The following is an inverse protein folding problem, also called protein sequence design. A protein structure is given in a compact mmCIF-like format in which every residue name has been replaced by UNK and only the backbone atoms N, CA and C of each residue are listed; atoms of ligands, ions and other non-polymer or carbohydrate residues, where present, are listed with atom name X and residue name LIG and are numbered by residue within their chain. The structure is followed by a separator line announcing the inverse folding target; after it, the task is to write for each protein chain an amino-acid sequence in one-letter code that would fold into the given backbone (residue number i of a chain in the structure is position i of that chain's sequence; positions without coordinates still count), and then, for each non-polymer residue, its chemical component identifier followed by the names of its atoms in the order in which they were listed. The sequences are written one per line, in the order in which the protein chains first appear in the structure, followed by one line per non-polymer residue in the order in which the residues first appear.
data_IF_666944141624
#
_entry.id   IF_666944141624
#
_cell.length_a   1.000
_cell.length_b   1.000
_cell.length_c   1.000
_cell.angle_alpha   90.00
_cell.angle_beta   90.00
_cell.angle_gamma   90.00
#
_symmetry.space_group_name_H-M   'P 1'
#
loop_
_entity.id
_entity.type
_entity.pdbx_description
1 polymer ?
#
# COMPACT_ATOMS: atom_id res chain seq x y z
N UNK A 1 -0.47 5.11 -63.50
CA UNK A 1 -0.90 4.56 -62.62
C UNK A 1 -0.26 4.17 -61.36
N UNK A 2 0.94 3.83 -61.26
CA UNK A 2 2.01 3.34 -60.36
C UNK A 2 1.60 4.73 -59.64
N UNK A 3 1.60 5.62 -59.53
CA UNK A 3 1.36 6.95 -59.10
C UNK A 3 0.27 6.87 -58.16
N UNK A 4 -0.91 6.63 -58.36
CA UNK A 4 -2.46 6.27 -58.03
C UNK A 4 -2.35 5.30 -57.14
N UNK A 5 -1.52 4.57 -57.32
CA UNK A 5 -1.35 2.92 -56.36
C UNK A 5 -0.51 3.67 -55.15
N UNK A 6 0.32 4.31 -55.39
CA UNK A 6 1.83 4.76 -54.59
C UNK A 6 0.95 5.58 -53.38
N UNK A 7 -0.19 6.64 -54.34
CA UNK A 7 -0.80 7.32 -53.09
C UNK A 7 -1.69 6.70 -52.43
N UNK A 8 -2.33 5.62 -52.69
CA UNK A 8 -3.75 4.39 -51.93
C UNK A 8 -3.08 4.25 -51.11
N UNK A 9 -1.47 3.33 -51.09
CA UNK A 9 -0.70 2.75 -50.34
C UNK A 9 0.13 3.76 -49.19
N UNK A 10 0.47 4.54 -49.58
CA UNK A 10 0.71 5.93 -48.62
C UNK A 10 -0.63 6.31 -47.44
N UNK A 11 -1.65 6.77 -47.70
CA UNK A 11 -2.85 7.17 -47.13
C UNK A 11 -3.03 5.80 -46.38
N UNK A 12 -3.22 4.38 -46.65
CA UNK A 12 -3.44 3.41 -46.04
C UNK A 12 -2.56 3.60 -44.92
N UNK A 13 -0.86 3.46 -45.43
CA UNK A 13 0.02 3.45 -44.09
C UNK A 13 -0.07 4.66 -43.07
N UNK A 14 -0.28 5.88 -43.14
CA UNK A 14 -0.47 6.47 -42.92
C UNK A 14 -2.08 6.34 -41.56
N UNK A 15 -2.75 5.99 -42.18
CA UNK A 15 -4.31 5.48 -41.50
C UNK A 15 -3.87 4.73 -40.46
N UNK A 16 -3.29 3.68 -40.77
CA UNK A 16 -3.17 2.51 -40.07
C UNK A 16 -2.33 2.94 -38.81
N UNK A 17 -0.80 3.84 -38.98
CA UNK A 17 0.21 4.10 -38.28
C UNK A 17 -0.99 5.11 -37.11
N UNK A 18 -1.88 6.08 -37.88
CA UNK A 18 -2.72 6.77 -36.76
C UNK A 18 -3.46 6.07 -36.06
N UNK A 19 -4.15 5.18 -36.29
CA UNK A 19 -4.69 4.44 -36.07
C UNK A 19 -4.72 3.66 -34.70
N UNK A 20 -3.41 3.21 -34.94
CA UNK A 20 -2.32 2.69 -33.91
C UNK A 20 -1.94 3.66 -32.97
N UNK A 21 -1.98 4.55 -32.59
CA UNK A 21 -1.44 5.18 -32.19
C UNK A 21 -2.51 6.14 -31.47
N UNK A 22 -3.80 6.40 -31.96
CA UNK A 22 -5.18 6.41 -31.14
C UNK A 22 -5.42 5.49 -30.29
N UNK A 23 -4.86 3.82 -30.42
CA UNK A 23 -5.61 3.19 -29.68
C UNK A 23 -4.24 2.94 -28.45
N UNK A 24 -3.44 2.76 -28.93
CA UNK A 24 -1.89 2.86 -27.28
C UNK A 24 -1.99 4.08 -26.82
N UNK A 25 -2.54 5.59 -26.92
CA UNK A 25 -2.54 6.51 -26.13
C UNK A 25 -4.15 6.03 -25.18
N UNK A 26 -4.09 6.77 -23.90
CA UNK A 26 -4.75 6.32 -22.70
C UNK A 26 -5.84 7.45 -22.93
N UNK A 27 -6.96 6.78 -22.24
CA UNK A 27 -7.88 7.80 -22.69
C UNK A 27 -8.33 8.84 -22.00
N UNK A 28 -7.47 9.08 -20.62
CA UNK A 28 -7.42 9.61 -19.30
C UNK A 28 -6.51 11.19 -19.84
N UNK A 29 -5.86 11.43 -20.99
CA UNK A 29 -4.63 11.91 -21.61
C UNK A 29 -5.15 12.93 -22.96
N UNK A 30 -6.87 12.46 -23.45
CA UNK A 30 -6.88 13.24 -24.96
C UNK A 30 -8.02 14.58 -24.02
N UNK A 31 -6.72 15.28 -24.20
CA UNK A 31 -7.34 17.05 -24.38
C UNK A 31 -8.53 17.47 -25.03
N UNK A 32 -9.81 18.03 -25.04
CA UNK A 32 -10.54 18.27 -25.63
C UNK A 32 -12.07 17.49 -26.03
N UNK A 33 -12.05 16.34 -26.17
CA UNK A 33 -13.04 15.04 -26.99
C UNK A 33 -12.79 13.96 -26.79
N UNK A 34 -14.04 13.26 -26.01
CA UNK A 34 -13.55 11.75 -25.65
C UNK A 34 -12.93 10.76 -27.14
N UNK A 35 -12.02 9.64 -26.80
CA UNK A 35 -11.79 9.01 -27.75
C UNK A 35 -12.44 8.19 -28.66
N UNK A 36 -13.75 7.96 -28.32
CA UNK A 36 -14.07 7.57 -29.53
C UNK A 36 -14.90 8.40 -30.95
N UNK A 37 -15.04 9.93 -30.30
CA UNK A 37 -14.90 10.84 -31.44
C UNK A 37 -13.57 11.16 -32.22
N UNK A 38 -12.40 11.25 -31.61
CA UNK A 38 -10.70 10.95 -31.96
C UNK A 38 -10.72 10.06 -33.41
N UNK A 39 -11.41 8.93 -33.16
CA UNK A 39 -11.10 7.58 -34.45
C UNK A 39 -11.98 8.17 -34.83
N UNK A 40 -13.34 8.77 -34.90
CA UNK A 40 -14.21 8.91 -35.96
C UNK A 40 -13.85 10.04 -36.39
N UNK A 41 -12.61 10.88 -36.34
CA UNK A 41 -11.92 11.69 -37.25
C UNK A 41 -11.16 11.61 -38.25
N UNK A 42 -10.31 10.49 -37.53
CA UNK A 42 -9.61 9.67 -37.95
C UNK A 42 -10.14 8.51 -39.08
N UNK A 43 -11.34 8.41 -38.73
CA UNK A 43 -11.77 7.82 -40.44
C UNK A 43 -12.41 8.58 -41.28
N UNK A 44 -13.36 9.56 -40.67
CA UNK A 44 -13.70 10.10 -41.73
C UNK A 44 -12.51 11.93 -42.67
N UNK A 45 -11.59 11.41 -41.87
CA UNK A 45 -10.88 12.42 -42.78
C UNK A 45 -9.64 12.23 -42.29
N UNK A 46 -8.89 11.02 -43.08
CA UNK A 46 -7.75 9.87 -42.99
C UNK A 46 -6.22 11.16 -42.78
N UNK A 47 -6.28 11.94 -43.93
CA UNK A 47 -5.03 13.03 -43.61
C UNK A 47 -5.23 14.25 -42.72
N UNK A 48 -6.51 14.68 -42.45
CA UNK A 48 -6.79 15.98 -41.57
C UNK A 48 -6.96 15.71 -39.88
N UNK A 49 -7.06 13.83 -39.83
CA UNK A 49 -7.50 13.68 -38.62
C UNK A 49 -6.02 13.43 -38.16
N UNK A 50 -4.83 12.61 -38.81
CA UNK A 50 -3.61 12.77 -38.48
C UNK A 50 -2.85 13.61 -37.84
N UNK A 51 -2.95 14.58 -38.92
CA UNK A 51 -2.86 16.14 -38.99
C UNK A 51 -3.52 17.05 -37.34
N UNK A 52 -4.56 16.79 -37.26
CA UNK A 52 -5.23 17.62 -35.77
C UNK A 52 -4.62 16.75 -34.61
N UNK A 53 -4.27 15.12 -34.89
CA UNK A 53 -4.31 14.39 -33.70
C UNK A 53 -2.51 14.63 -33.64
N UNK A 54 -1.88 14.83 -34.24
CA UNK A 54 -0.27 15.83 -34.10
C UNK A 54 0.05 17.01 -33.68
N UNK A 55 -1.11 18.19 -33.93
CA UNK A 55 -1.17 19.22 -33.50
C UNK A 55 -1.80 18.99 -32.51
N UNK A 56 -2.78 18.50 -31.70
CA UNK A 56 -4.03 18.67 -30.75
C UNK A 56 -4.04 17.74 -29.64
N UNK A 57 -4.09 16.17 -30.33
CA UNK A 57 -4.41 15.41 -29.94
C UNK A 57 -3.39 14.75 -29.39
N UNK A 58 -2.17 14.40 -29.28
CA UNK A 58 -0.85 14.26 -28.69
C UNK A 58 -0.81 15.15 -27.35
N UNK A 59 -0.29 14.32 -26.86
CA UNK A 59 -0.18 15.16 -25.34
C UNK A 59 0.88 15.45 -25.33
N UNK A 60 1.48 17.09 -25.15
CA UNK A 60 2.69 18.09 -25.31
C UNK A 60 2.91 17.99 -23.88
N UNK A 61 2.93 16.78 -23.26
CA UNK A 61 3.04 17.65 -21.73
C UNK A 61 3.20 16.04 -21.04
N UNK A 62 4.88 15.75 -20.67
CA UNK A 62 4.97 15.45 -18.75
C UNK A 62 5.10 13.58 -19.04
N UNK A 63 5.61 13.15 -18.66
CA UNK A 63 6.38 11.68 -18.74
C UNK A 63 5.31 11.02 -19.06
N UNK A 64 6.01 9.97 -19.47
CA UNK A 64 5.55 8.66 -19.90
C UNK A 64 5.01 8.13 -18.20
N UNK A 65 4.13 7.70 -17.92
CA UNK A 65 3.62 7.04 -16.45
C UNK A 65 4.90 6.14 -16.70
N UNK A 66 5.88 6.51 -15.94
CA UNK A 66 6.80 5.63 -15.70
C UNK A 66 5.98 4.73 -14.66
N UNK A 67 6.32 3.52 -14.71
CA UNK A 67 5.38 2.72 -13.61
C UNK A 67 5.84 2.99 -12.21
N UNK A 68 4.56 3.37 -11.91
CA UNK A 68 4.90 3.33 -10.17
C UNK A 68 4.85 2.27 -9.59
N UNK A 69 6.07 1.83 -9.47
CA UNK A 69 7.46 1.17 -8.91
C UNK A 69 6.71 1.07 -7.84
N UNK A 70 6.27 0.37 -6.67
CA UNK A 70 6.14 0.79 -5.09
C UNK A 70 7.00 1.02 -4.87
N UNK A 71 7.55 2.19 -4.75
CA UNK A 71 8.59 2.60 -3.89
C UNK A 71 8.92 1.76 -2.21
N UNK A 72 9.81 1.26 -2.24
CA UNK A 72 10.05 0.46 -0.84
C UNK A 72 9.80 1.44 0.19
N UNK A 73 8.95 1.54 0.73
CA UNK A 73 8.48 2.63 2.17
C UNK A 73 9.64 2.44 2.77
N UNK A 74 10.44 3.38 3.32
CA UNK A 74 11.33 2.93 4.14
C UNK A 74 11.04 2.71 5.63
N UNK A 75 10.97 2.15 6.25
CA UNK A 75 10.63 1.15 7.17
C UNK A 75 9.97 2.14 8.10
N UNK A 76 10.72 3.27 8.46
CA UNK A 76 10.77 4.50 9.24
C UNK A 76 9.31 5.64 8.68
N UNK A 77 8.86 5.47 7.68
CA UNK A 77 7.58 5.99 6.98
C UNK A 77 6.33 5.41 6.83
N UNK A 78 6.47 3.97 7.34
CA UNK A 78 5.28 2.64 7.38
C UNK A 78 4.65 2.86 8.43
N UNK A 79 3.42 3.33 8.38
CA UNK A 79 2.60 3.64 9.98
C UNK A 79 2.38 2.65 10.36
N UNK A 80 2.23 0.87 9.20
CA UNK A 80 1.83 -0.33 9.83
C UNK A 80 3.29 -0.62 10.60
N UNK A 81 4.17 -0.14 10.18
CA UNK A 81 5.82 -0.98 10.58
C UNK A 81 5.89 -0.52 12.00
N UNK A 82 5.67 1.07 12.45
CA UNK A 82 5.14 2.47 13.71
C UNK A 82 4.26 1.05 14.74
N UNK A 83 3.48 1.10 14.36
CA UNK A 83 2.42 0.09 15.22
C UNK A 83 2.78 -0.89 15.50
N UNK A 84 3.80 -1.55 14.61
CA UNK A 84 3.99 -3.32 15.46
C UNK A 84 4.98 -3.02 16.08
N UNK A 85 6.02 -1.83 16.17
CA UNK A 85 7.12 -1.46 16.99
C UNK A 85 6.39 -0.87 18.20
N UNK A 86 5.57 0.09 18.53
CA UNK A 86 4.85 -0.13 19.33
C UNK A 86 3.82 -0.80 20.14
N UNK A 87 3.61 -1.75 19.59
CA UNK A 87 2.69 -2.91 20.34
C UNK A 87 4.06 -4.13 20.88
N UNK A 88 4.73 -4.30 20.17
CA UNK A 88 5.44 -4.98 20.46
C UNK A 88 6.85 -4.10 22.16
N UNK A 89 6.81 -2.69 21.54
CA UNK A 89 7.13 -2.39 23.37
C UNK A 89 6.08 -2.95 24.22
N UNK A 90 4.80 -2.29 23.78
CA UNK A 90 4.00 -2.76 24.98
C UNK A 90 3.86 -3.86 25.47
N UNK A 91 4.07 -5.06 25.09
CA UNK A 91 3.85 -6.07 24.86
C UNK A 91 5.11 -6.76 25.78
N UNK A 92 6.46 -6.19 25.86
CA UNK A 92 7.72 -6.29 26.91
C UNK A 92 7.35 -5.84 27.66
N UNK A 93 6.82 -4.50 28.16
CA UNK A 93 6.33 -4.31 29.21
C UNK A 93 5.66 -5.00 30.48
N UNK A 94 4.69 -5.28 29.46
CA UNK A 94 3.45 -6.25 30.54
C UNK A 94 4.49 -7.39 30.71
N UNK A 95 4.89 -8.13 29.82
CA UNK A 95 5.87 -9.62 30.40
C UNK A 95 6.81 -8.93 31.68
N UNK A 96 7.36 -8.27 31.66
CA UNK A 96 8.64 -7.55 32.98
C UNK A 96 7.54 -7.39 34.10
N UNK A 97 6.40 -6.71 33.97
CA UNK A 97 5.80 -6.09 35.08
C UNK A 97 5.19 -7.85 35.36
N UNK A 98 4.71 -8.48 34.90
CA UNK A 98 3.65 -9.76 35.29
C UNK A 98 5.15 -10.97 36.00
N UNK A 99 6.63 -10.70 35.34
CA UNK A 99 7.48 -11.18 35.43
C UNK A 99 7.78 -11.36 37.17
N UNK A 100 7.98 -9.80 37.41
CA UNK A 100 8.04 -8.98 38.90
C UNK A 100 7.04 -9.50 39.65
N UNK A 101 5.80 -9.13 39.71
CA UNK A 101 4.43 -10.03 40.10
C UNK A 101 5.07 -11.31 40.87
N UNK A 102 5.34 -11.90 39.73
CA UNK A 102 5.41 -13.55 40.15
C UNK A 102 6.51 -13.96 41.27
N UNK A 103 7.73 -13.18 40.66
CA UNK A 103 8.59 -13.19 40.96
C UNK A 103 8.19 -12.70 43.12
N UNK A 104 7.88 -11.57 43.39
CA UNK A 104 7.44 -11.26 44.30
C UNK A 104 6.23 -11.86 44.87
N UNK A 105 5.30 -12.81 44.55
CA UNK A 105 4.61 -13.85 44.61
C UNK A 105 5.08 -15.32 45.19
N UNK A 106 6.12 -15.68 44.60
CA UNK A 106 6.73 -17.13 45.34
C UNK A 106 7.35 -16.82 45.97
N UNK A 107 8.22 -15.55 46.19
CA UNK A 107 8.96 -14.71 47.35
C UNK A 107 8.06 -14.76 48.52
N UNK A 108 7.11 -14.00 48.57
CA UNK A 108 6.29 -14.29 49.63
C UNK A 108 4.89 -15.86 50.26
N UNK A 109 5.22 -16.88 49.27
CA UNK A 109 4.61 -17.55 49.45
C UNK A 109 5.91 -18.86 50.39
N UNK A 110 7.10 -18.48 50.22
CA UNK A 110 8.44 -19.25 50.49
C UNK A 110 8.67 -18.05 52.63
N UNK A 111 8.01 -17.14 52.71
CA UNK A 111 8.40 -16.61 53.47
C UNK A 111 7.05 -16.89 54.33
N UNK A 112 6.00 -17.19 54.02
CA UNK A 112 4.70 -17.55 54.76
C UNK A 112 5.01 -19.25 55.18
N UNK A 113 5.47 -19.85 54.26
CA UNK A 113 6.00 -21.57 54.68
C UNK A 113 6.80 -21.62 55.88
N UNK A 114 8.08 -20.40 55.60
CA UNK A 114 9.23 -20.89 56.62
C UNK A 114 8.10 -20.10 57.99
N UNK A 115 7.26 -19.23 58.35
CA UNK A 115 6.99 -19.12 59.42
C UNK A 115 6.18 -20.35 60.48
N UNK A 116 6.84 -20.77 61.03
CA UNK A 116 6.34 -21.82 62.05
C UNK A 116 4.97 -21.07 62.87
N UNK A 117 4.00 -21.66 62.70
CA UNK A 117 2.63 -21.73 63.82
C UNK A 117 3.45 -21.85 65.11
N UNK A 118 3.41 -20.43 65.59
CA UNK A 118 3.25 -20.49 66.74
C UNK A 118 2.30 -21.44 67.69
N UNK A 119 1.86 -22.17 68.06
CA UNK A 119 0.89 -22.83 68.70
C UNK A 119 1.00 -22.26 70.04
N UNK A 120 -0.12 -21.35 70.25
CA UNK A 120 -0.25 -21.43 71.25
C UNK A 120 -1.41 -22.02 72.08
N UNK A 121 -0.46 -23.39 72.33
CA UNK A 121 -1.00 -24.22 73.61
C UNK A 121 -0.80 -23.45 74.82
N UNK A 122 -1.31 -22.65 74.96
CA UNK A 122 -1.39 -22.74 76.75
C UNK A 122 -2.63 -23.07 77.53
N UNK A 123 -2.16 -24.47 77.99
CA UNK A 123 -2.48 -25.63 78.63
C UNK A 123 -3.50 -25.25 79.81
N UNK A 124 -3.98 -26.29 80.28
CA UNK A 124 -5.46 -26.94 81.05
C UNK A 124 -4.86 -26.64 82.57
N UNK A 125 -5.71 -26.30 83.44
CA UNK A 125 -5.90 -26.87 84.94
C UNK A 125 -5.20 -26.45 86.39
N UNK A 126 -5.54 -25.54 87.27
CA UNK A 126 -5.71 -26.31 88.46
C UNK A 126 -6.37 -25.33 88.99
N UNK A 127 -7.24 -25.60 90.67
CA UNK A 127 -8.02 -26.08 90.98
C UNK A 127 -7.02 -26.12 92.49
N UNK A 128 -7.84 -26.23 93.48
CA UNK A 128 -7.92 -26.10 94.86
C UNK A 128 -6.58 -25.34 95.53
N UNK A 129 -7.18 -24.85 96.38
CA UNK A 129 -6.93 -24.57 98.07
C UNK A 129 -7.52 -22.84 98.79
#
# INVERSE_FOLDING_TARGET
MLFRVALAVAVLVIFVYGLVDVIRTEGRLTRGISKPAWIIVQIILPVLGAILWLLIGRPRGTAQPRPSYPHPTAPDDDPDFLRNLEARRRNQAEAERLKKLKDELDAKAKDDDRKPRHDTDEHDTDGLK
#
